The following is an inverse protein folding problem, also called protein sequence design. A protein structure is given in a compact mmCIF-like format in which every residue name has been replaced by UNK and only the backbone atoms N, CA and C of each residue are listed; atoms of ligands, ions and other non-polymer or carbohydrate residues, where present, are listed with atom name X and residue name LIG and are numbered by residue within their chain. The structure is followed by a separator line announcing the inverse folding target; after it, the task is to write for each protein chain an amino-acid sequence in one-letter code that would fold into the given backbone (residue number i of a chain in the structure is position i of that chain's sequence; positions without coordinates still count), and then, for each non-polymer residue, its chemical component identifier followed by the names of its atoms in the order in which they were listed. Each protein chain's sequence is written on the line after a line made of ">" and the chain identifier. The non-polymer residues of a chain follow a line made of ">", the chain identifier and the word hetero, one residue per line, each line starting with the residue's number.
data_IF_169237129150
#
_entry.id   IF_169237129150
#
_cell.length_a   1.000
_cell.length_b   1.000
_cell.length_c   1.000
_cell.angle_alpha   90.00
_cell.angle_beta   90.00
_cell.angle_gamma   90.00
#
_symmetry.space_group_name_H-M   'P 1'
#
loop_
_entity.id
_entity.type
_entity.pdbx_description
1 polymer ?
#
# COMPACT_ATOMS: atom_id res chain seq x y z
N UNK A 1 -17.86 53.58 25.85
CA UNK A 1 -18.84 52.88 25.93
C UNK A 1 -18.74 51.94 25.18
N UNK A 2 -18.13 50.75 24.49
CA UNK A 2 -17.93 50.24 23.39
C UNK A 2 -16.97 48.84 23.79
N UNK A 3 -16.55 48.40 24.78
CA UNK A 3 -15.89 47.39 24.91
C UNK A 3 -16.51 45.96 24.79
N UNK A 4 -17.50 45.58 25.01
CA UNK A 4 -18.46 44.60 24.70
C UNK A 4 -18.39 43.42 22.90
N UNK A 5 -18.60 44.78 22.20
CA UNK A 5 -18.97 44.48 21.15
C UNK A 5 -17.56 43.59 20.37
N UNK A 6 -16.26 44.52 20.24
CA UNK A 6 -15.14 43.97 20.98
C UNK A 6 -14.42 42.78 21.13
N UNK A 7 -15.07 42.20 22.37
CA UNK A 7 -14.96 41.22 22.84
C UNK A 7 -15.83 40.32 22.04
N UNK A 8 -16.83 40.15 21.05
CA UNK A 8 -17.92 39.17 20.86
C UNK A 8 -17.22 38.98 19.25
N UNK A 9 -16.60 39.90 18.47
CA UNK A 9 -15.98 40.00 17.61
C UNK A 9 -14.67 38.77 17.02
N UNK A 10 -13.74 39.33 18.55
CA UNK A 10 -12.77 38.69 19.16
C UNK A 10 -13.05 37.09 19.11
N UNK A 11 -13.59 36.31 20.03
CA UNK A 11 -14.58 35.39 19.81
C UNK A 11 -14.54 34.30 19.02
N UNK A 12 -15.31 35.08 17.86
CA UNK A 12 -16.21 34.24 16.54
C UNK A 12 -14.68 34.61 15.96
N UNK A 13 -13.61 35.60 15.86
CA UNK A 13 -12.67 35.50 15.31
C UNK A 13 -11.89 34.43 15.05
N UNK A 14 -11.52 34.18 16.54
CA UNK A 14 -10.77 32.92 17.04
C UNK A 14 -11.29 31.61 16.92
N UNK A 15 -12.15 31.32 16.86
CA UNK A 15 -13.49 30.19 16.43
C UNK A 15 -12.71 30.02 15.15
N UNK A 16 -13.08 31.13 14.26
CA UNK A 16 -13.39 30.57 12.66
C UNK A 16 -11.77 30.23 12.31
N UNK A 17 -10.74 30.91 13.19
CA UNK A 17 -9.11 30.31 12.74
C UNK A 17 -8.46 29.11 13.12
N UNK A 18 -9.41 28.91 14.43
CA UNK A 18 -8.96 27.40 14.75
C UNK A 18 -9.79 26.30 14.20
N UNK A 19 -11.07 26.78 13.67
CA UNK A 19 -12.03 25.76 12.75
C UNK A 19 -10.87 25.35 11.81
N UNK A 20 -10.91 26.61 11.07
CA UNK A 20 -9.46 26.32 9.51
C UNK A 20 -7.99 26.10 10.00
N UNK A 21 -7.53 26.04 10.66
CA UNK A 21 -6.29 25.64 11.06
C UNK A 21 -7.14 23.84 10.99
N UNK A 22 -7.62 23.75 12.05
CA UNK A 22 -8.34 22.07 12.43
C UNK A 22 -8.77 21.09 10.79
N UNK A 23 -9.19 22.41 9.76
CA UNK A 23 -9.48 21.64 8.89
C UNK A 23 -8.32 21.66 7.80
N UNK A 24 -7.38 22.24 8.02
CA UNK A 24 -6.03 22.00 7.03
C UNK A 24 -4.75 20.96 7.62
N UNK A 25 -5.28 20.82 9.04
CA UNK A 25 -4.68 19.56 9.31
C UNK A 25 -5.29 18.74 9.33
N UNK A 26 -6.83 18.65 9.24
CA UNK A 26 -7.33 17.00 9.16
C UNK A 26 -7.68 17.30 7.42
N UNK A 27 -6.58 17.88 6.91
CA UNK A 27 -6.48 17.56 5.05
C UNK A 27 -5.84 16.23 5.65
N UNK A 28 -5.90 14.86 5.05
CA UNK A 28 -5.28 13.62 4.80
C UNK A 28 -4.43 14.21 3.72
N UNK A 29 -2.82 13.98 4.31
CA UNK A 29 -2.09 14.31 3.05
C UNK A 29 -2.04 13.38 1.76
N UNK A 30 -2.77 14.34 1.02
CA UNK A 30 -2.62 13.63 -0.63
C UNK A 30 -1.38 12.99 -0.49
N UNK A 31 -1.77 11.47 -0.42
CA UNK A 31 -0.30 10.77 -1.00
C UNK A 31 0.19 11.22 -2.27
N UNK A 32 1.37 12.10 -2.32
CA UNK A 32 1.17 12.50 -3.54
C UNK A 32 2.19 11.00 -4.12
N UNK A 33 1.84 10.44 -5.41
CA UNK A 33 1.90 9.34 -5.35
C UNK A 33 3.43 9.82 -6.38
N UNK A 34 4.67 9.04 -5.21
CA UNK A 34 5.67 9.54 -5.59
C UNK A 34 5.97 8.59 -7.34
N UNK A 35 6.12 8.83 -8.16
CA UNK A 35 6.02 7.88 -9.44
C UNK A 35 7.46 7.65 -9.46
N UNK A 36 8.78 8.01 -8.93
CA UNK A 36 9.90 7.80 -9.08
C UNK A 36 10.07 6.24 -8.17
N UNK A 37 9.09 6.32 -7.23
CA UNK A 37 9.52 5.37 -5.86
C UNK A 37 8.31 4.18 -6.60
N UNK A 38 7.14 4.55 -7.19
CA UNK A 38 6.11 3.90 -7.68
C UNK A 38 6.85 2.78 -8.80
N UNK A 39 7.84 3.76 -9.67
CA UNK A 39 8.46 2.64 -10.75
C UNK A 39 9.71 2.00 -10.30
N UNK A 40 10.20 2.01 -9.32
CA UNK A 40 11.36 1.29 -8.68
C UNK A 40 10.59 0.00 -8.04
N UNK A 41 9.13 -0.01 -7.73
CA UNK A 41 7.88 -1.54 -7.44
C UNK A 41 8.76 -2.61 -8.42
N UNK A 42 8.23 -1.82 -9.76
CA UNK A 42 8.25 -2.58 -10.95
C UNK A 42 9.15 -3.42 -11.85
N UNK A 43 9.80 -4.30 -12.17
CA UNK A 43 10.85 -4.64 -12.93
C UNK A 43 10.38 -6.07 -13.80
N UNK A 44 10.95 -6.17 -14.96
CA UNK A 44 10.41 -7.09 -16.19
C UNK A 44 11.35 -8.35 -15.40
N UNK A 45 10.68 -9.61 -15.55
CA UNK A 45 10.86 -10.98 -15.05
C UNK A 45 11.91 -11.48 -15.87
N UNK A 46 12.66 -12.04 -15.08
CA UNK A 46 14.27 -12.70 -15.29
C UNK A 46 14.33 -14.07 -16.41
N UNK A 47 12.97 -14.58 -16.45
CA UNK A 47 12.61 -15.68 -17.31
C UNK A 47 11.45 -16.09 -18.05
N UNK A 48 11.10 -16.62 -18.96
CA UNK A 48 10.11 -16.84 -19.13
C UNK A 48 9.45 -17.92 -18.30
N UNK A 49 8.29 -17.80 -18.51
CA UNK A 49 7.43 -18.68 -17.15
C UNK A 49 7.63 -18.45 -15.33
N UNK A 50 8.53 -16.97 -15.35
CA UNK A 50 8.59 -16.38 -13.98
C UNK A 50 7.82 -15.75 -13.00
N UNK A 51 6.40 -14.98 -14.44
CA UNK A 51 5.64 -14.20 -13.99
C UNK A 51 4.82 -14.02 -12.75
N UNK A 52 4.21 -15.54 -11.82
CA UNK A 52 3.86 -15.13 -10.60
C UNK A 52 4.91 -15.10 -9.41
N UNK A 53 6.33 -15.42 -9.79
CA UNK A 53 7.31 -15.68 -9.19
C UNK A 53 7.54 -13.61 -8.84
N UNK A 54 8.03 -13.10 -10.13
CA UNK A 54 8.03 -11.59 -10.33
C UNK A 54 7.17 -10.93 -9.74
N UNK A 55 5.65 -11.09 -10.19
CA UNK A 55 4.09 -10.57 -9.25
C UNK A 55 4.55 -10.19 -8.08
N UNK A 56 4.77 -11.60 -7.42
CA UNK A 56 4.72 -11.87 -5.87
C UNK A 56 6.27 -11.32 -5.16
N UNK A 57 7.33 -10.96 -6.30
CA UNK A 57 8.42 -10.00 -5.74
C UNK A 57 8.28 -8.43 -5.62
N UNK A 58 7.90 -8.52 -6.94
CA UNK A 58 6.80 -6.64 -7.06
C UNK A 58 5.70 -6.66 -6.04
N UNK A 59 4.82 -7.25 -5.49
CA UNK A 59 4.48 -6.63 -4.75
C UNK A 59 4.99 -6.74 -2.72
N UNK A 60 5.72 -7.82 -2.43
CA UNK A 60 6.50 -7.70 -1.40
C UNK A 60 7.66 -6.78 -1.27
N UNK A 61 8.01 -6.13 -2.74
CA UNK A 61 9.12 -4.83 -2.46
C UNK A 61 8.11 -3.56 -2.12
N UNK A 62 6.78 -3.57 -2.89
CA UNK A 62 5.92 -2.35 -2.48
C UNK A 62 5.79 -2.51 -1.27
N UNK A 63 5.47 -3.93 -0.39
CA UNK A 63 5.28 -3.78 1.28
C UNK A 63 5.97 -3.20 2.02
N UNK A 64 7.53 -3.87 1.62
CA UNK A 64 8.64 -3.50 2.27
C UNK A 64 8.51 -2.20 2.60
N UNK A 65 8.51 -1.54 1.42
CA UNK A 65 9.06 0.01 1.38
C UNK A 65 7.74 0.91 2.68
N UNK A 66 6.05 -0.01 1.99
CA UNK A 66 5.56 0.65 3.36
C UNK A 66 5.61 0.28 4.94
N UNK A 67 6.89 -1.01 5.33
CA UNK A 67 6.74 -1.24 6.24
C UNK A 67 7.80 -0.39 6.93
N UNK A 68 8.48 0.86 5.58
CA UNK A 68 9.37 1.23 6.09
C UNK A 68 10.97 0.58 6.29
N UNK A 69 11.17 -0.29 5.59
CA UNK A 69 12.40 -1.29 5.20
C UNK A 69 12.87 -0.49 4.53
N UNK A 70 14.06 -0.21 4.72
CA UNK A 70 15.16 0.46 4.21
C UNK A 70 15.70 -0.11 2.93
N UNK A 71 16.11 -1.84 2.88
CA UNK A 71 16.61 -2.20 1.93
C UNK A 71 15.32 -2.80 0.72
N UNK A 72 14.54 -2.38 0.92
CA UNK A 72 12.80 -2.74 0.08
C UNK A 72 13.67 -2.75 -1.22
N UNK A 73 14.59 -2.31 -1.94
CA UNK A 73 15.12 -2.13 -3.22
C UNK A 73 15.63 -3.70 -3.49
N UNK A 74 16.35 -4.27 -2.83
CA UNK A 74 16.95 -5.76 -2.41
C UNK A 74 15.76 -6.54 -2.58
N UNK A 75 14.45 -6.50 -2.68
CA UNK A 75 13.48 -7.60 -2.35
C UNK A 75 13.74 -7.54 -4.29
N UNK A 76 14.30 -8.48 -4.71
CA UNK A 76 14.26 -9.07 -6.24
C UNK A 76 13.39 -10.64 -6.21
N UNK A 77 13.02 -10.87 -7.55
CA UNK A 77 12.82 -11.91 -8.17
C UNK A 77 13.58 -13.08 -7.65
N UNK A 78 14.49 -13.10 -7.62
CA UNK A 78 15.94 -13.95 -6.86
C UNK A 78 15.87 -14.07 -5.52
N UNK A 79 15.95 -13.32 -4.76
CA UNK A 79 15.90 -12.94 -3.65
C UNK A 79 14.40 -14.02 -2.66
N UNK A 80 13.52 -13.51 -3.74
CA UNK A 80 11.97 -13.95 -3.37
C UNK A 80 12.16 -15.73 -3.75
N UNK A 81 12.89 -15.94 -4.72
CA UNK A 81 13.10 -17.32 -5.08
C UNK A 81 13.83 -18.56 -4.37
N UNK A 82 14.41 -17.87 -3.62
CA UNK A 82 15.12 -18.56 -2.47
C UNK A 82 14.12 -19.18 -1.84
N UNK A 83 13.71 -18.16 -1.33
CA UNK A 83 12.50 -18.62 -0.36
C UNK A 83 11.02 -19.51 -0.19
N UNK A 84 10.92 -18.67 -1.80
CA UNK A 84 9.59 -19.40 -2.50
C UNK A 84 9.77 -20.95 -3.31
N UNK A 85 11.05 -21.09 -3.62
CA UNK A 85 10.92 -23.07 -4.30
C UNK A 85 11.46 -23.88 -2.78
N UNK A 86 11.87 -23.22 -1.79
CA UNK A 86 12.36 -24.09 -0.39
C UNK A 86 10.91 -24.55 -0.19
N UNK A 87 10.08 -23.75 -0.32
CA UNK A 87 8.17 -24.00 -0.03
C UNK A 87 7.51 -24.35 -0.48
N UNK A 88 7.99 -24.17 -2.01
CA UNK A 88 6.72 -24.46 -3.26
C UNK A 88 6.10 -23.86 -3.42
N UNK A 89 5.67 -22.99 -4.48
CA UNK A 89 4.94 -22.18 -5.35
C UNK A 89 3.94 -22.17 -5.01
N UNK A 90 3.08 -23.68 -5.37
CA UNK A 90 1.57 -23.67 -5.00
C UNK A 90 1.40 -23.70 -3.58
N UNK A 91 1.83 -23.28 -2.35
CA UNK A 91 1.42 -23.05 -1.19
C UNK A 91 2.02 -21.12 -0.75
N UNK A 92 1.36 -21.08 0.10
CA UNK A 92 1.73 -20.24 1.06
C UNK A 92 2.84 -19.78 1.21
N UNK A 93 3.79 -18.71 1.48
CA UNK A 93 5.06 -18.54 2.20
C UNK A 93 5.69 -17.24 3.17
N UNK A 94 6.57 -17.08 3.82
CA UNK A 94 6.82 -15.87 4.32
C UNK A 94 8.14 -15.66 4.25
N UNK A 95 8.23 -14.21 3.50
CA UNK A 95 9.51 -13.70 3.35
C UNK A 95 9.89 -12.39 4.35
N UNK A 96 10.75 -12.23 4.93
CA UNK A 96 11.07 -11.45 5.76
C UNK A 96 9.93 -10.81 6.59
N UNK A 97 9.32 -11.97 7.31
CA UNK A 97 8.07 -11.73 8.42
C UNK A 97 6.90 -11.37 7.36
N UNK A 98 7.04 -10.41 6.15
CA UNK A 98 5.68 -10.81 5.15
C UNK A 98 5.18 -12.20 4.78
N UNK A 99 3.67 -12.29 4.35
CA UNK A 99 3.41 -13.71 4.57
C UNK A 99 2.70 -13.36 2.76
N UNK A 100 2.95 -14.14 1.89
CA UNK A 100 2.69 -14.10 1.09
C UNK A 100 1.37 -15.30 0.46
N UNK A 101 0.66 -15.27 0.39
CA UNK A 101 -1.34 -16.05 -0.06
C UNK A 101 -0.82 -16.23 -1.47
N UNK A 102 -0.70 -17.79 -1.98
CA UNK A 102 -0.62 -18.19 -3.51
C UNK A 102 -1.63 -19.12 -3.98
N UNK A 103 -2.52 -18.94 -4.85
CA UNK A 103 -3.64 -19.78 -4.86
C UNK A 103 -3.99 -19.43 -6.65
N UNK A 104 -5.00 -20.32 -6.99
CA UNK A 104 -5.71 -19.99 -8.12
C UNK A 104 -7.07 -19.67 -7.91
N UNK A 105 -7.38 -18.48 -9.18
CA UNK A 105 -8.67 -17.94 -8.97
C UNK A 105 -9.68 -19.18 -9.58
N UNK A 106 -11.08 -19.01 -9.79
CA UNK A 106 -11.67 -20.08 -10.17
C UNK A 106 -11.68 -19.63 -11.81
N UNK A 107 -12.21 -20.90 -12.55
CA UNK A 107 -12.18 -20.83 -13.97
C UNK A 107 -13.12 -19.96 -14.41
N UNK A 108 -14.26 -20.04 -13.71
CA UNK A 108 -15.81 -19.39 -13.81
C UNK A 108 -15.26 -17.94 -13.88
N UNK A 109 -15.93 -16.85 -15.05
CA UNK A 109 -15.37 -15.25 -14.85
C UNK A 109 -16.00 -14.89 -13.69
N UNK A 110 -17.23 -15.00 -13.54
CA UNK A 110 -18.05 -14.63 -12.41
C UNK A 110 -17.65 -14.93 -10.89
N UNK A 111 -17.26 -16.18 -10.69
CA UNK A 111 -16.32 -16.65 -9.31
C UNK A 111 -15.32 -16.60 -9.13
N UNK A 112 -14.57 -15.79 -10.59
CA UNK A 112 -13.12 -14.88 -10.66
C UNK A 112 -13.43 -13.68 -9.97
N UNK A 113 -14.28 -13.22 -10.66
CA UNK A 113 -14.03 -11.73 -9.98
C UNK A 113 -14.62 -11.62 -8.34
N UNK A 114 -15.79 -12.21 -8.37
CA UNK A 114 -16.22 -11.94 -6.87
C UNK A 114 -14.77 -12.58 -6.21
N UNK A 115 -14.24 -13.25 -6.12
CA UNK A 115 -13.03 -14.06 -5.73
C UNK A 115 -12.04 -12.82 -5.37
N UNK A 116 -11.63 -12.11 -6.21
CA UNK A 116 -11.02 -10.54 -6.40
C UNK A 116 -11.47 -9.87 -5.48
N UNK A 117 -12.78 -9.60 -5.40
CA UNK A 117 -13.49 -8.84 -4.55
C UNK A 117 -13.58 -8.63 -3.40
N UNK A 118 -13.28 -10.26 -3.06
CA UNK A 118 -13.89 -10.63 -1.26
C UNK A 118 -11.99 -10.18 -1.24
N UNK A 119 -11.25 -10.73 -1.91
CA UNK A 119 -9.42 -10.75 -1.23
C UNK A 119 -8.92 -9.02 -1.49
N UNK A 120 -9.74 -8.15 -2.88
CA UNK A 120 -9.34 -6.71 -2.48
C UNK A 120 -10.10 -5.86 -0.85
N UNK A 121 -11.32 -6.63 -0.35
CA UNK A 121 -11.90 -6.18 0.66
C UNK A 121 -10.96 -6.77 1.88
N UNK A 122 -10.29 -8.00 2.01
CA UNK A 122 -9.74 -8.52 2.96
C UNK A 122 -8.34 -7.79 3.06
N UNK A 123 -7.75 -7.04 2.25
CA UNK A 123 -6.26 -6.30 2.63
C UNK A 123 -6.48 -5.25 1.55
N UNK A 124 -6.92 -4.29 2.18
CA UNK A 124 -6.76 -2.79 0.74
C UNK A 124 -6.18 -2.78 0.07
N UNK A 125 -4.78 -2.52 0.59
CA UNK A 125 -3.50 -2.58 0.75
C UNK A 125 -2.79 -2.45 -0.38
#
# INVERSE_FOLDING_TARGET
>A
MNTAASSHFRKKLLSLVLTLVVMLTCLPAALAVDLNVDAGFYFKQSRGGTCTLASAAMMLRRRAYLDGLTDWTAVTENSVRSTAWANGLSHSFTYKEMQVGYGTLPSRKQEKIQTLITLLSQHPE
#
